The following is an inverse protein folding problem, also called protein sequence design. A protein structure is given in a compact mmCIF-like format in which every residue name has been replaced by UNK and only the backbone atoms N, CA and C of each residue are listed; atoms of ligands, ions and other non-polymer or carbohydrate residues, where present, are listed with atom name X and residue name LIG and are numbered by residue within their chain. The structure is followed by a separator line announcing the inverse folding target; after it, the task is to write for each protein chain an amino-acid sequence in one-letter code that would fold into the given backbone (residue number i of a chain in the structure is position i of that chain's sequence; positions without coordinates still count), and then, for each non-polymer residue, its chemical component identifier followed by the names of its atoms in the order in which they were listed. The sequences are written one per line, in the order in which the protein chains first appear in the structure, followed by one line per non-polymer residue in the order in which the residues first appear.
data_IF_170805654728
#
_entry.id   IF_170805654728
#
_cell.length_a   1.000
_cell.length_b   1.000
_cell.length_c   1.000
_cell.angle_alpha   90.00
_cell.angle_beta   90.00
_cell.angle_gamma   90.00
#
_symmetry.space_group_name_H-M   'P 1'
#
loop_
_entity.id
_entity.type
_entity.pdbx_description
1 polymer ?
#
# COMPACT_ATOMS: atom_id res chain seq x y z
N UNK A 1 55.78 -45.05 -45.86
CA UNK A 1 55.38 -44.42 -44.50
C UNK A 1 54.08 -43.55 -44.24
N UNK A 2 52.96 -43.82 -44.90
CA UNK A 2 52.03 -42.39 -44.26
C UNK A 2 52.08 -41.96 -43.25
N UNK A 3 51.70 -40.93 -42.96
CA UNK A 3 51.80 -39.87 -41.44
C UNK A 3 50.60 -39.05 -41.71
N UNK A 4 49.50 -40.17 -41.10
CA UNK A 4 47.93 -39.41 -41.01
C UNK A 4 48.45 -38.43 -39.82
N UNK A 5 47.91 -36.72 -40.79
CA UNK A 5 47.82 -35.79 -39.90
C UNK A 5 45.86 -35.72 -39.19
N UNK A 6 45.90 -35.87 -38.06
CA UNK A 6 44.37 -35.71 -37.24
C UNK A 6 43.80 -34.45 -37.57
N UNK A 7 43.38 -33.51 -38.11
CA UNK A 7 42.91 -32.17 -37.50
C UNK A 7 41.62 -32.44 -36.70
N UNK A 8 41.69 -32.22 -35.59
CA UNK A 8 40.85 -31.56 -35.08
C UNK A 8 40.00 -30.60 -34.50
N UNK A 9 38.85 -30.77 -35.38
CA UNK A 9 38.21 -29.37 -35.43
C UNK A 9 37.40 -29.08 -34.03
N UNK A 10 37.63 -27.83 -33.10
CA UNK A 10 37.21 -27.56 -31.76
C UNK A 10 35.57 -26.89 -32.18
N UNK A 11 34.61 -27.34 -32.04
CA UNK A 11 33.49 -26.85 -32.29
C UNK A 11 33.51 -25.66 -30.87
N UNK A 12 33.54 -24.58 -30.44
CA UNK A 12 33.32 -23.80 -30.22
C UNK A 12 31.61 -23.48 -29.98
N UNK A 13 31.02 -24.06 -28.70
CA UNK A 13 29.46 -23.72 -29.00
C UNK A 13 29.17 -22.39 -28.25
N UNK A 14 28.98 -21.52 -29.03
CA UNK A 14 28.77 -20.38 -28.24
C UNK A 14 27.34 -20.60 -27.73
N UNK A 15 27.21 -20.52 -26.29
CA UNK A 15 25.80 -20.29 -25.90
C UNK A 15 25.71 -19.27 -25.84
N UNK A 16 24.78 -18.55 -27.05
CA UNK A 16 23.57 -17.50 -27.17
C UNK A 16 22.86 -17.19 -26.12
N UNK A 17 22.86 -17.22 -24.72
CA UNK A 17 22.39 -16.59 -23.73
C UNK A 17 21.04 -16.21 -24.76
N UNK A 18 20.05 -16.64 -25.13
CA UNK A 18 19.16 -15.45 -25.41
C UNK A 18 18.39 -14.87 -23.96
N UNK A 19 19.06 -13.33 -24.18
CA UNK A 19 18.24 -12.40 -23.24
C UNK A 19 16.71 -12.83 -23.90
N UNK A 20 15.56 -13.05 -22.91
CA UNK A 20 14.11 -13.26 -22.93
C UNK A 20 14.48 -11.57 -23.35
N UNK A 21 13.70 -11.55 -23.54
CA UNK A 21 13.67 -9.84 -24.60
C UNK A 21 12.04 -10.10 -24.15
N UNK A 22 11.87 -9.34 -23.14
CA UNK A 22 10.72 -8.96 -22.20
C UNK A 22 10.06 -7.81 -22.92
N UNK A 23 8.68 -7.90 -23.65
CA UNK A 23 8.00 -6.52 -24.16
C UNK A 23 8.47 -5.09 -23.02
N UNK A 24 8.65 -4.09 -23.37
CA UNK A 24 8.74 -2.28 -22.82
C UNK A 24 7.58 -2.25 -21.69
N UNK A 25 8.04 -2.14 -20.33
CA UNK A 25 7.64 -1.94 -19.34
C UNK A 25 7.05 -0.34 -19.50
N UNK A 26 6.07 0.43 -19.83
CA UNK A 26 5.88 1.80 -19.47
C UNK A 26 5.47 2.33 -18.29
N UNK A 27 6.57 3.04 -17.80
CA UNK A 27 6.19 3.57 -16.09
C UNK A 27 5.67 5.19 -16.58
N UNK A 28 4.98 5.44 -16.21
CA UNK A 28 3.42 6.79 -15.98
C UNK A 28 3.71 7.39 -14.65
N UNK A 29 4.27 8.92 -14.44
CA UNK A 29 4.19 9.39 -13.45
C UNK A 29 3.06 10.26 -13.07
N UNK A 30 2.13 10.56 -12.20
CA UNK A 30 1.37 11.70 -11.69
C UNK A 30 1.82 12.80 -11.77
N UNK A 31 2.94 12.81 -11.26
CA UNK A 31 4.02 14.18 -11.05
C UNK A 31 5.17 14.19 -10.67
N UNK A 32 6.06 15.12 -10.45
CA UNK A 32 7.72 15.16 -10.28
C UNK A 32 7.85 15.33 -8.41
N UNK A 33 6.79 15.11 -7.57
CA UNK A 33 7.09 15.48 -6.54
C UNK A 33 7.67 13.92 -6.08
N UNK A 34 8.79 13.98 -4.83
CA UNK A 34 9.59 13.32 -4.62
C UNK A 34 8.84 11.80 -4.55
N UNK A 35 7.93 11.69 -4.15
CA UNK A 35 7.46 10.41 -3.61
C UNK A 35 7.40 9.35 -4.62
N UNK A 36 6.73 9.94 -5.69
CA UNK A 36 6.73 9.61 -6.89
C UNK A 36 7.76 9.40 -7.56
N UNK A 37 9.03 9.93 -7.97
CA UNK A 37 10.21 9.76 -8.13
C UNK A 37 11.08 8.51 -7.40
N UNK A 38 10.77 8.68 -5.83
CA UNK A 38 11.45 7.69 -4.89
C UNK A 38 10.32 6.17 -5.92
N UNK A 39 9.31 6.21 -5.73
CA UNK A 39 8.52 4.71 -6.07
C UNK A 39 9.24 4.20 -7.42
N UNK A 40 8.99 5.35 -8.57
CA UNK A 40 9.80 4.95 -9.65
C UNK A 40 11.19 4.23 -9.61
N UNK A 41 12.05 5.33 -8.82
CA UNK A 41 13.75 4.55 -8.27
C UNK A 41 13.48 3.17 -8.11
N UNK A 42 12.77 2.83 -6.92
CA UNK A 42 12.60 1.68 -6.33
C UNK A 42 12.39 0.54 -7.27
N UNK A 43 11.44 0.96 -7.55
CA UNK A 43 10.45 -0.29 -8.79
C UNK A 43 11.30 -0.07 -9.98
N UNK A 44 12.06 0.14 -10.86
CA UNK A 44 13.35 0.18 -11.47
C UNK A 44 14.20 -0.80 -11.15
N UNK A 45 14.92 -0.32 -10.09
CA UNK A 45 15.95 -0.83 -9.72
C UNK A 45 15.88 -2.45 -8.88
N UNK A 46 14.46 -2.86 -8.47
CA UNK A 46 14.42 -3.74 -7.90
C UNK A 46 13.65 -4.95 -9.16
N UNK A 47 12.72 -4.02 -10.10
CA UNK A 47 12.56 -5.00 -10.80
C UNK A 47 14.22 -5.49 -11.60
N UNK A 48 14.77 -4.41 -12.13
CA UNK A 48 16.35 -5.21 -12.59
C UNK A 48 16.99 -6.11 -12.09
N UNK A 49 17.20 -5.99 -10.47
CA UNK A 49 17.71 -7.46 -9.54
C UNK A 49 16.96 -8.42 -9.92
N UNK A 50 15.78 -8.43 -10.37
CA UNK A 50 15.24 -10.17 -10.79
C UNK A 50 15.17 -10.04 -11.89
N UNK A 51 15.24 -9.12 -13.01
CA UNK A 51 14.76 -9.84 -14.65
C UNK A 51 15.46 -9.30 -15.24
N UNK A 52 17.38 -9.15 -14.44
CA UNK A 52 18.02 -8.79 -15.37
C UNK A 52 18.05 -6.96 -15.99
N UNK A 53 18.46 -6.68 -17.62
CA UNK A 53 17.97 -5.38 -17.41
C UNK A 53 17.08 -5.34 -18.58
N UNK A 54 15.58 -5.03 -18.02
CA UNK A 54 14.15 -4.73 -18.58
C UNK A 54 13.96 -3.72 -19.14
N UNK A 55 13.63 -3.18 -20.29
CA UNK A 55 13.31 -2.33 -21.07
C UNK A 55 12.68 -1.49 -20.25
N UNK A 56 12.64 -0.37 -19.46
CA UNK A 56 11.53 0.64 -19.29
C UNK A 56 11.61 1.55 -19.49
N UNK A 57 10.35 2.57 -20.39
CA UNK A 57 10.31 3.78 -20.50
C UNK A 57 9.65 4.57 -19.81
N UNK A 58 10.61 5.41 -18.89
CA UNK A 58 9.87 6.78 -17.48
C UNK A 58 8.86 7.17 -19.17
N UNK A 59 7.81 7.82 -18.58
CA UNK A 59 6.96 9.22 -19.11
C UNK A 59 6.18 9.81 -18.19
N UNK A 60 5.94 11.19 -18.46
CA UNK A 60 4.95 11.97 -17.75
C UNK A 60 3.73 11.43 -18.05
N UNK A 61 2.61 12.10 -18.10
CA UNK A 61 0.81 11.86 -18.35
C UNK A 61 1.07 12.51 -20.23
N UNK A 62 1.59 11.90 -21.08
CA UNK A 62 1.62 12.35 -22.40
C UNK A 62 0.50 11.26 -23.32
N UNK A 63 -0.11 12.51 -24.12
CA UNK A 63 -0.93 12.11 -24.67
C UNK A 63 -0.86 11.31 -26.26
N UNK A 64 0.48 11.50 -26.43
CA UNK A 64 0.70 11.11 -27.82
C UNK A 64 1.52 9.49 -27.85
N UNK A 65 2.09 9.47 -26.37
CA UNK A 65 2.61 7.95 -25.82
C UNK A 65 1.36 6.63 -26.45
N UNK A 66 1.83 5.74 -27.18
CA UNK A 66 1.14 4.54 -28.07
C UNK A 66 2.04 3.82 -26.93
N UNK A 67 0.76 3.08 -26.71
CA UNK A 67 1.27 1.16 -25.66
C UNK A 67 0.51 0.30 -26.79
N UNK A 68 0.62 -1.05 -27.25
CA UNK A 68 -0.25 -2.18 -27.70
C UNK A 68 -0.71 -2.51 -26.82
N UNK A 69 -1.88 -3.19 -27.92
CA UNK A 69 -2.83 -3.84 -26.70
C UNK A 69 -1.90 -5.46 -26.34
N UNK A 70 -2.13 -5.56 -24.89
CA UNK A 70 -1.21 -5.86 -24.01
C UNK A 70 -0.33 -5.62 -24.11
N UNK A 71 0.45 -4.73 -24.23
CA UNK A 71 0.98 -4.20 -23.58
C UNK A 71 1.10 -3.60 -21.86
N UNK A 72 2.36 -3.87 -21.28
CA UNK A 72 2.54 -3.25 -19.99
C UNK A 72 2.56 -1.88 -19.25
N UNK A 73 2.08 -1.50 -18.64
CA UNK A 73 2.37 -0.50 -18.20
C UNK A 73 1.93 0.04 -16.49
N UNK A 74 2.72 0.21 -15.75
CA UNK A 74 3.01 1.22 -14.57
C UNK A 74 2.45 2.12 -13.78
N UNK A 75 1.86 2.12 -13.52
CA UNK A 75 1.24 3.83 -13.09
C UNK A 75 1.46 4.18 -11.73
N UNK A 76 1.95 5.32 -11.60
CA UNK A 76 2.48 5.84 -10.21
C UNK A 76 1.37 6.85 -9.57
N UNK A 77 0.68 6.43 -8.76
CA UNK A 77 -0.06 7.90 -8.61
C UNK A 77 -2.01 7.46 -8.91
N UNK A 78 -2.67 8.33 -8.18
CA UNK A 78 -3.81 8.01 -8.80
C UNK A 78 -4.40 9.34 -10.04
N UNK A 79 -3.24 10.11 -10.84
CA UNK A 79 -4.23 10.74 -12.01
C UNK A 79 -3.19 10.11 -12.78
N UNK A 80 -1.77 8.85 -13.26
CA UNK A 80 -0.71 8.38 -14.09
C UNK A 80 -2.12 6.81 -14.23
N UNK A 81 -2.80 6.39 -12.89
CA UNK A 81 -3.70 5.35 -13.21
C UNK A 81 -4.98 5.83 -13.88
N UNK A 82 -5.58 6.66 -13.60
CA UNK A 82 -6.76 7.16 -14.54
C UNK A 82 -6.40 7.03 -15.73
N UNK A 83 -5.38 7.76 -16.20
CA UNK A 83 -4.75 8.00 -17.40
C UNK A 83 -4.34 6.80 -17.97
N UNK A 84 -4.06 6.14 -17.33
CA UNK A 84 -3.45 4.61 -18.20
C UNK A 84 -4.56 3.88 -18.84
N UNK A 85 -5.60 3.66 -17.63
CA UNK A 85 -6.87 3.15 -17.58
C UNK A 85 -7.85 3.52 -18.67
N UNK A 86 -8.05 4.90 -18.52
CA UNK A 86 -8.65 5.45 -19.91
C UNK A 86 -8.00 5.21 -21.19
N UNK A 87 -6.65 5.93 -21.18
CA UNK A 87 -6.29 5.62 -22.62
C UNK A 87 -5.37 4.30 -23.40
N UNK A 88 -5.15 3.50 -22.51
CA UNK A 88 -4.92 2.12 -22.56
C UNK A 88 -5.82 0.71 -22.11
N UNK A 89 -7.03 0.68 -22.72
CA UNK A 89 -8.20 0.10 -22.07
C UNK A 89 -7.92 -1.80 -22.61
N UNK A 90 -6.63 -1.75 -23.70
CA UNK A 90 -6.30 -3.12 -23.60
C UNK A 90 -5.00 -3.70 -23.12
N UNK A 91 -4.61 -2.53 -22.69
CA UNK A 91 -3.22 -3.09 -21.89
C UNK A 91 -3.26 -3.66 -20.59
N UNK A 92 -2.26 -4.23 -19.78
CA UNK A 92 -1.92 -4.59 -18.64
C UNK A 92 -1.47 -3.60 -18.04
N UNK A 93 -2.39 -2.83 -16.46
CA UNK A 93 -1.88 -1.67 -15.86
C UNK A 93 -1.76 -2.51 -14.36
N UNK A 94 0.06 -1.97 -13.49
CA UNK A 94 -0.28 -1.73 -11.97
C UNK A 94 -0.51 -0.79 -11.79
N UNK A 95 -0.86 -0.66 -11.42
CA UNK A 95 -1.20 1.05 -10.50
C UNK A 95 -0.38 0.53 -8.75
N UNK A 96 0.50 2.10 -8.46
CA UNK A 96 1.06 1.76 -7.46
C UNK A 96 0.79 3.17 -6.70
N UNK A 97 0.76 3.26 -5.39
CA UNK A 97 1.13 4.64 -4.60
C UNK A 97 -0.59 5.08 -5.02
N UNK A 98 -1.56 4.49 -4.80
CA UNK A 98 -3.15 5.30 -4.88
C UNK A 98 -3.97 4.53 -3.93
N UNK A 99 -4.83 5.30 -3.31
CA UNK A 99 -6.07 4.56 -2.30
C UNK A 99 -6.32 3.82 -2.41
N UNK A 100 -7.14 3.11 -1.86
CA UNK A 100 -7.68 1.59 -2.44
C UNK A 100 -9.76 2.41 -2.89
N UNK A 101 -9.96 2.75 -2.20
CA UNK A 101 -11.39 3.78 -2.50
C UNK A 101 -10.98 5.07 -3.90
N UNK A 102 -10.38 5.52 -4.66
CA UNK A 102 -9.66 5.62 -5.48
C UNK A 102 -9.50 4.49 -6.45
N UNK A 103 -8.93 3.51 -6.47
CA UNK A 103 -8.89 2.08 -7.22
C UNK A 103 -10.01 1.69 -7.49
N UNK A 104 -11.42 1.56 -6.18
CA UNK A 104 -12.60 1.19 -6.47
C UNK A 104 -13.26 2.12 -7.17
N UNK A 105 -13.29 3.21 -7.11
CA UNK A 105 -14.01 4.08 -8.07
C UNK A 105 -13.46 4.07 -9.68
N UNK A 106 -12.36 3.68 -9.87
CA UNK A 106 -11.91 3.69 -11.07
C UNK A 106 -12.10 2.29 -11.82
N UNK A 107 -12.55 1.34 -10.87
CA UNK A 107 -13.24 -0.34 -11.65
C UNK A 107 -14.15 0.12 -11.72
N UNK A 108 -15.00 0.96 -10.96
CA UNK A 108 -16.47 0.54 -10.96
C UNK A 108 -16.65 1.62 -12.79
N UNK A 109 -15.93 2.66 -12.93
CA UNK A 109 -16.28 3.24 -13.51
C UNK A 109 -15.45 3.46 -15.05
N UNK A 110 -14.48 2.46 -14.97
CA UNK A 110 -13.69 2.30 -16.43
C UNK A 110 -13.25 1.05 -17.09
N UNK A 111 -14.26 0.26 -17.83
CA UNK A 111 -14.24 -0.71 -17.96
C UNK A 111 -12.81 -1.62 -19.10
N UNK A 112 -12.29 -2.42 -19.32
CA UNK A 112 -11.43 -3.03 -20.16
C UNK A 112 -11.26 -4.21 -20.32
N UNK A 113 -10.54 -4.70 -21.27
CA UNK A 113 -10.06 -6.14 -21.24
C UNK A 113 -8.45 -6.63 -20.59
N UNK A 114 -7.90 -5.80 -20.42
CA UNK A 114 -6.21 -6.16 -20.01
C UNK A 114 -6.39 -6.55 -18.39
N UNK A 115 -5.60 -7.06 -18.02
CA UNK A 115 -5.13 -6.97 -16.63
C UNK A 115 -5.13 -6.13 -15.98
N UNK A 116 -5.58 -5.77 -14.57
CA UNK A 116 -5.41 -4.69 -13.57
C UNK A 116 -5.45 -5.02 -12.50
N UNK A 117 -4.60 -4.70 -12.00
CA UNK A 117 -4.04 -4.68 -10.30
C UNK A 117 -4.00 -3.40 -9.48
N UNK A 118 -3.83 -2.81 -8.68
CA UNK A 118 -3.37 -2.02 -7.88
C UNK A 118 -2.63 -2.52 -6.96
N UNK A 119 -1.53 -2.15 -6.41
CA UNK A 119 -0.28 -2.13 -4.94
C UNK A 119 -1.15 -0.32 -4.30
N UNK A 120 -2.43 -0.66 -3.29
CA UNK A 120 -2.75 0.48 -2.57
C UNK A 120 -1.82 1.08 -0.88
N UNK A 121 -2.02 2.51 -1.47
CA UNK A 121 -1.52 2.81 -0.01
C UNK A 121 -1.91 2.35 1.50
N UNK A 122 -2.99 2.10 1.47
CA UNK A 122 -3.96 1.76 2.67
C UNK A 122 -3.21 0.43 3.43
N UNK A 123 -3.21 0.56 4.65
CA UNK A 123 -3.37 -0.88 5.26
C UNK A 123 -4.37 -1.39 5.71
N UNK A 124 -4.39 -3.05 5.67
CA UNK A 124 -5.25 -3.24 6.32
C UNK A 124 -5.39 -2.87 8.35
N UNK A 125 -6.77 -2.86 8.35
CA UNK A 125 -7.14 -1.99 9.79
C UNK A 125 -6.62 -2.95 10.74
N UNK A 126 -6.78 -4.14 10.48
CA UNK A 126 -5.73 -5.50 11.52
C UNK A 126 -4.75 -5.00 11.95
N UNK A 127 -3.54 -4.59 10.82
CA UNK A 127 -2.45 -4.15 11.14
C UNK A 127 -2.42 -3.57 12.26
N UNK A 128 -3.50 -1.95 12.12
CA UNK A 128 -3.61 -0.95 13.20
C UNK A 128 -3.55 -1.28 15.08
N UNK A 129 -4.96 -2.27 14.39
CA UNK A 129 -5.46 -2.82 15.55
C UNK A 129 -5.04 -3.56 16.39
N UNK A 130 -3.63 -4.08 15.51
CA UNK A 130 -2.68 -5.00 16.58
C UNK A 130 -1.62 -3.92 17.30
N UNK A 131 -1.42 -3.09 16.20
CA UNK A 131 0.08 -2.24 17.24
C UNK A 131 -0.63 -2.15 18.07
N UNK A 132 -2.30 -1.23 18.04
CA UNK A 132 -2.84 -0.28 19.46
C UNK A 132 -2.76 -2.09 20.85
N UNK A 133 -3.16 -2.90 20.02
CA UNK A 133 -3.22 -4.18 20.84
C UNK A 133 -2.00 -4.32 21.96
N UNK A 134 -1.02 -4.11 21.24
CA UNK A 134 0.72 -4.48 21.80
C UNK A 134 0.83 -3.28 22.28
N UNK A 135 0.55 -2.20 21.94
CA UNK A 135 1.09 -0.97 22.67
C UNK A 135 0.23 -0.40 24.30
N UNK A 136 -1.26 -1.06 24.06
CA UNK A 136 -2.26 -0.92 25.26
C UNK A 136 -2.81 -2.43 24.97
N UNK A 137 -2.37 -3.06 25.51
CA UNK A 137 -2.75 -4.20 25.95
C UNK A 137 -4.32 -4.43 26.74
N UNK A 138 -4.80 -3.25 27.47
CA UNK A 138 -5.62 -3.15 28.22
C UNK A 138 -6.61 -2.60 27.91
N UNK A 139 -6.73 -1.99 26.41
CA UNK A 139 -7.78 -1.90 25.65
C UNK A 139 -8.91 -2.65 25.48
N UNK A 140 -10.19 -2.63 25.64
CA UNK A 140 -11.67 -3.00 25.51
C UNK A 140 -12.51 -2.33 24.36
N UNK A 141 -12.64 -1.28 24.38
CA UNK A 141 -13.19 -0.22 23.98
C UNK A 141 -12.34 0.55 22.61
N UNK A 142 -12.51 0.52 21.43
CA UNK A 142 -11.87 1.32 20.03
C UNK A 142 -13.02 1.65 19.30
N UNK A 143 -12.05 2.82 19.22
CA UNK A 143 -12.47 4.40 18.75
C UNK A 143 -12.44 4.55 17.10
N UNK A 144 -13.41 4.91 16.17
CA UNK A 144 -13.31 5.11 15.15
C UNK A 144 -14.36 6.26 14.42
N UNK A 145 -13.85 7.06 13.51
CA UNK A 145 -14.59 8.02 12.72
C UNK A 145 -14.99 7.41 11.63
N UNK A 146 -15.73 7.55 10.93
CA UNK A 146 -15.96 7.08 9.46
C UNK A 146 -16.47 8.00 8.43
N UNK A 147 -15.68 8.52 7.29
CA UNK A 147 -16.21 9.39 6.04
C UNK A 147 -17.03 8.68 5.37
N UNK A 148 -17.96 9.32 4.72
CA UNK A 148 -18.45 9.05 2.99
C UNK A 148 -17.54 8.32 2.40
N UNK A 149 -16.08 8.19 2.45
CA UNK A 149 -14.70 6.98 1.38
C UNK A 149 -15.10 5.79 2.44
N UNK A 150 -14.99 6.25 3.59
CA UNK A 150 -14.36 4.80 4.38
C UNK A 150 -15.08 4.37 5.22
N UNK A 151 -16.62 4.57 5.22
CA UNK A 151 -17.39 4.22 5.38
C UNK A 151 -17.90 2.25 5.28
N UNK A 152 -17.47 1.92 3.95
CA UNK A 152 -17.32 0.50 4.05
C UNK A 152 -16.65 0.06 4.36
N UNK A 153 -15.62 0.59 5.09
CA UNK A 153 -14.51 -0.40 5.55
C UNK A 153 -15.00 -0.64 6.87
N UNK A 154 -15.98 -0.27 7.90
CA UNK A 154 -16.32 -0.55 9.21
C UNK A 154 -16.73 -1.43 9.45
N UNK A 155 -17.67 -2.64 8.57
CA UNK A 155 -17.60 -3.91 8.63
C UNK A 155 -16.42 -4.82 8.88
N UNK A 156 -15.35 -4.63 8.65
CA UNK A 156 -14.35 -5.03 8.45
C UNK A 156 -13.43 -4.65 9.68
N UNK A 157 -13.45 -3.60 10.33
CA UNK A 157 -13.07 -3.36 11.48
C UNK A 157 -13.70 -3.27 12.76
N UNK A 158 -15.48 -3.60 12.71
CA UNK A 158 -15.88 -4.29 13.22
C UNK A 158 -15.49 -5.60 13.89
N UNK A 159 -15.28 -6.72 12.84
CA UNK A 159 -14.74 -7.65 12.71
C UNK A 159 -14.00 -8.18 13.60
N UNK A 160 -12.61 -7.16 12.96
CA UNK A 160 -11.09 -7.11 13.33
C UNK A 160 -10.83 -6.75 15.12
N UNK A 161 -12.01 -6.10 15.51
CA UNK A 161 -12.00 -5.49 17.28
C UNK A 161 -13.04 -7.17 17.47
N UNK A 162 -13.67 -7.16 16.84
CA UNK A 162 -14.81 -8.24 18.11
C UNK A 162 -13.68 -9.83 17.76
N UNK A 163 -12.68 -10.11 16.72
CA UNK A 163 -11.60 -11.31 16.88
C UNK A 163 -10.65 -11.28 18.16
N UNK A 164 -10.60 -9.84 18.39
CA UNK A 164 -9.76 -9.79 19.64
C UNK A 164 -10.21 -9.76 21.27
N UNK A 165 -11.62 -9.49 20.99
CA UNK A 165 -12.54 -9.13 22.23
C UNK A 165 -12.30 -7.55 22.53
N UNK A 166 -12.65 -6.39 21.56
CA UNK A 166 -12.57 -5.47 21.73
C UNK A 166 -13.84 -5.21 20.77
N UNK A 167 -14.64 -3.90 21.41
CA UNK A 167 -15.74 -3.40 20.84
C UNK A 167 -15.44 -2.38 20.32
N UNK A 168 -15.72 -2.05 18.98
CA UNK A 168 -15.89 -0.95 18.36
C UNK A 168 -16.94 0.14 18.43
N UNK A 169 -16.34 1.18 18.75
CA UNK A 169 -17.46 2.64 19.18
C UNK A 169 -16.88 3.27 18.00
N UNK A 170 -18.03 3.72 17.54
CA UNK A 170 -17.63 4.72 16.26
C UNK A 170 -18.87 5.61 15.98
N UNK A 171 -19.01 6.84 15.50
CA UNK A 171 -18.73 7.87 14.54
C UNK A 171 -19.16 7.52 13.31
N UNK A 172 -20.29 8.41 12.45
CA UNK A 172 -20.09 9.02 11.08
C UNK A 172 -19.63 10.22 10.84
N UNK A 173 -19.36 10.86 10.54
CA UNK A 173 -18.93 12.75 10.38
C UNK A 173 -18.79 12.87 8.88
N UNK A 174 -19.11 13.74 8.57
CA UNK A 174 -19.11 14.57 7.03
C UNK A 174 -18.39 15.71 6.95
N UNK A 175 -18.14 16.49 5.78
CA UNK A 175 -17.27 17.34 5.71
C UNK A 175 -17.46 18.49 6.79
N UNK A 176 -18.99 18.43 6.47
CA UNK A 176 -19.21 19.88 7.28
C UNK A 176 -19.46 19.43 8.35
N UNK A 177 -19.48 19.09 8.97
CA UNK A 177 -19.94 18.40 10.82
C UNK A 177 -18.83 19.10 11.29
N UNK A 178 -19.18 19.74 12.76
CA UNK A 178 -18.20 20.16 13.87
C UNK A 178 -17.52 18.90 14.39
N UNK A 179 -16.32 18.59 14.16
CA UNK A 179 -15.45 17.63 14.62
C UNK A 179 -15.53 17.43 15.90
N UNK A 180 -15.23 18.86 16.72
CA UNK A 180 -15.13 18.59 18.69
C UNK A 180 -16.44 17.98 18.92
N UNK A 181 -17.77 18.31 18.26
CA UNK A 181 -18.92 17.41 18.54
C UNK A 181 -19.12 16.03 18.11
N UNK A 182 -18.49 15.45 17.23
CA UNK A 182 -18.28 13.94 17.13
C UNK A 182 -17.24 13.31 17.53
N UNK A 183 -16.29 14.15 17.95
CA UNK A 183 -14.69 13.29 18.07
C UNK A 183 -14.88 13.11 19.64
N UNK A 184 -15.51 14.54 20.97
CA UNK A 184 -15.25 14.71 22.04
C UNK A 184 -16.04 13.49 23.20
N UNK A 185 -17.44 13.15 22.60
CA UNK A 185 -18.00 12.01 23.34
C UNK A 185 -17.65 10.91 22.62
N UNK A 186 -16.96 10.12 21.55
CA UNK A 186 -16.86 8.99 20.98
C UNK A 186 -15.38 9.01 22.07
N UNK A 187 -14.30 10.10 22.06
CA UNK A 187 -12.79 9.46 22.95
C UNK A 187 -12.80 9.40 24.36
N UNK A 188 -14.42 10.15 24.89
CA UNK A 188 -14.44 9.78 26.16
C UNK A 188 -14.81 8.05 26.53
N UNK A 189 -15.30 7.85 25.75
CA UNK A 189 -15.95 6.20 25.60
C UNK A 189 -14.98 4.84 25.36
N UNK A 190 -13.81 5.59 25.09
CA UNK A 190 -12.44 4.95 24.24
C UNK A 190 -11.60 4.58 25.00
N UNK A 191 -10.52 3.27 24.75
CA UNK A 191 -9.52 2.94 25.51
C UNK A 191 -8.53 3.61 24.79
N UNK A 192 -8.82 2.84 23.06
CA UNK A 192 -8.05 3.44 22.10
C UNK A 192 -8.68 3.86 20.87
N UNK A 193 -7.57 4.42 19.81
CA UNK A 193 -8.87 5.20 18.83
C UNK A 193 -7.93 4.93 17.35
N UNK A 194 -8.40 4.46 16.79
CA UNK A 194 -7.63 4.10 15.02
C UNK A 194 -8.23 5.09 14.45
N UNK A 195 -7.38 5.72 13.87
CA UNK A 195 -7.99 6.74 12.68
C UNK A 195 -7.99 6.10 11.73
N UNK A 196 -9.27 6.26 10.69
CA UNK A 196 -9.17 5.69 9.64
C UNK A 196 -8.72 6.73 8.52
N UNK A 197 -8.27 6.32 7.51
CA UNK A 197 -7.94 7.12 6.02
C UNK A 197 -9.31 7.92 5.10
N UNK A 198 -9.51 8.88 5.52
CA UNK A 198 -10.72 9.54 4.65
C UNK A 198 -10.80 10.96 4.18
N UNK A 199 -10.06 10.86 3.07
CA UNK A 199 -9.64 12.30 2.64
C UNK A 199 -11.30 13.37 2.79
N UNK A 200 -12.19 13.16 2.85
CA UNK A 200 -13.48 13.51 2.91
C UNK A 200 -13.67 14.01 4.17
N UNK A 201 -13.00 13.84 4.74
CA UNK A 201 -13.02 14.36 6.64
C UNK A 201 -11.78 14.78 7.68
N UNK A 202 -10.96 13.36 7.21
CA UNK A 202 -9.62 13.31 7.77
C UNK A 202 -8.63 14.69 7.21
N UNK A 203 -9.17 16.22 7.56
CA UNK A 203 -7.78 17.25 7.21
C UNK A 203 -7.24 17.62 8.17
N UNK A 204 -6.04 17.96 7.82
CA UNK A 204 -5.02 19.10 9.07
C UNK A 204 -6.14 19.25 10.21
N UNK A 205 -7.33 19.75 10.04
CA UNK A 205 -8.19 20.49 11.46
C UNK A 205 -8.55 19.51 12.35
N UNK A 206 -8.93 18.54 11.59
CA UNK A 206 -9.87 17.36 12.55
C UNK A 206 -8.74 15.74 13.47
N UNK A 207 -7.61 15.97 12.07
CA UNK A 207 -6.99 15.27 12.90
C UNK A 207 -5.44 15.82 14.36
N UNK A 208 -5.95 17.53 14.07
CA UNK A 208 -5.12 18.29 15.48
C UNK A 208 -6.47 17.77 16.69
N UNK A 209 -7.80 18.04 16.37
CA UNK A 209 -8.71 18.01 16.94
C UNK A 209 -8.59 16.78 17.94
N UNK A 210 -8.71 15.61 16.98
CA UNK A 210 -8.87 13.90 17.61
C UNK A 210 -7.45 13.79 18.43
N UNK A 211 -6.23 14.13 17.91
CA UNK A 211 -4.96 13.77 18.51
C UNK A 211 -5.13 15.07 20.03
N UNK A 212 -5.40 15.89 20.05
CA UNK A 212 -5.84 16.83 21.14
C UNK A 212 -6.83 16.60 22.56
N UNK A 213 -8.00 16.18 22.07
CA UNK A 213 -9.23 15.37 22.90
C UNK A 213 -8.39 14.07 23.15
N UNK A 214 -8.13 13.11 22.23
CA UNK A 214 -7.68 11.87 22.37
C UNK A 214 -6.22 12.11 24.24
N UNK A 215 -5.22 12.95 23.49
CA UNK A 215 -4.09 13.40 24.80
C UNK A 215 -4.58 14.03 26.13
N UNK A 216 -5.70 14.78 25.79
CA UNK A 216 -6.31 15.10 27.36
C UNK A 216 -7.31 14.42 28.19
N UNK A 217 -7.80 13.59 27.56
CA UNK A 217 -8.45 11.81 28.32
C UNK A 217 -7.70 10.86 28.22
N UNK A 218 -6.37 11.11 27.80
CA UNK A 218 -5.22 10.10 27.78
C UNK A 218 -5.87 8.99 27.07
N UNK A 219 -6.15 9.03 25.84
CA UNK A 219 -6.99 7.52 25.08
C UNK A 219 -5.57 7.70 24.02
N UNK A 220 -4.97 6.31 23.66
CA UNK A 220 -3.86 6.33 22.87
C UNK A 220 -4.50 6.50 21.38
N UNK A 221 -3.94 6.80 20.46
CA UNK A 221 -4.45 7.32 18.81
C UNK A 221 -3.21 5.98 17.99
N UNK A 222 -4.03 5.39 17.08
CA UNK A 222 -2.79 4.59 16.02
C UNK A 222 -3.30 4.94 14.84
N UNK A 223 -2.17 5.98 14.23
CA UNK A 223 -2.37 6.73 12.74
C UNK A 223 -2.02 5.69 11.51
N UNK A 224 -2.55 6.12 10.72
CA UNK A 224 -2.45 5.41 9.54
C UNK A 224 -0.96 6.24 8.71
N UNK A 225 -0.25 6.86 9.29
CA UNK A 225 0.66 7.52 8.34
C UNK A 225 1.83 8.35 9.24
N UNK A 226 2.86 8.45 8.63
CA UNK A 226 3.88 8.60 9.47
C UNK A 226 3.69 10.25 10.18
N UNK A 227 2.91 11.32 9.15
CA UNK A 227 2.66 12.26 9.58
C UNK A 227 1.83 12.45 10.82
N UNK A 228 0.84 11.36 11.20
CA UNK A 228 0.11 11.04 12.47
C UNK A 228 0.82 10.37 13.65
N UNK A 229 2.23 9.66 13.58
CA UNK A 229 2.71 9.42 14.24
C UNK A 229 3.85 10.66 14.81
N UNK A 230 4.04 11.57 14.30
CA UNK A 230 4.63 12.67 14.30
C UNK A 230 4.24 13.95 14.90
N UNK A 231 2.85 14.28 14.63
CA UNK A 231 1.48 15.25 15.00
C UNK A 231 1.03 14.78 16.67
N UNK A 232 1.30 13.45 17.24
CA UNK A 232 1.29 13.02 18.47
C UNK A 232 0.40 11.47 18.58
N UNK A 233 0.00 11.06 17.31
CA UNK A 233 -0.23 9.54 17.96
C UNK A 233 0.52 8.68 18.53
N UNK A 234 0.17 8.23 19.11
CA UNK A 234 0.83 6.92 19.88
C UNK A 234 1.65 6.00 18.87
N UNK A 235 1.12 5.66 17.79
CA UNK A 235 1.85 4.93 16.80
C UNK A 235 1.03 5.10 15.49
N UNK A 236 2.01 4.50 14.36
CA UNK A 236 1.01 4.88 12.85
C UNK A 236 1.89 3.55 12.27
N UNK A 237 0.81 2.82 11.49
CA UNK A 237 1.07 1.71 10.65
C UNK A 237 1.24 2.05 9.09
N UNK A 238 2.20 2.14 8.40
CA UNK A 238 1.78 2.63 6.57
C UNK A 238 3.09 1.87 5.94
N UNK A 239 2.97 2.22 4.92
CA UNK A 239 3.76 1.93 4.33
C UNK A 239 5.09 3.04 3.61
N UNK A 240 6.30 2.90 3.10
CA UNK A 240 6.94 4.05 2.37
C UNK A 240 6.68 4.05 1.33
N UNK A 241 7.16 5.14 0.11
CA UNK A 241 7.28 5.13 -1.35
C UNK A 241 8.25 4.01 -1.58
N UNK A 242 9.17 3.55 -0.33
CA UNK A 242 10.53 2.10 -0.88
C UNK A 242 9.47 1.32 -0.84
N UNK A 243 8.25 0.94 -0.08
CA UNK A 243 7.48 -0.39 0.46
C UNK A 243 6.69 -0.53 -0.73
N UNK A 244 6.08 0.54 -1.46
CA UNK A 244 5.28 0.06 -2.49
C UNK A 244 6.26 0.13 -3.45
N UNK A 245 7.38 0.89 -4.25
CA UNK A 245 7.68 0.30 -5.18
C UNK A 245 8.22 -0.94 -5.64
N UNK A 246 9.31 -1.18 -4.27
CA UNK A 246 9.20 -3.16 -3.98
C UNK A 246 8.23 -3.89 -4.09
N UNK A 247 7.38 -3.79 -3.53
CA UNK A 247 6.13 -4.50 -3.97
C UNK A 247 5.68 -4.46 -5.18
N UNK A 248 5.51 -3.29 -5.78
CA UNK A 248 4.99 -3.23 -7.40
C UNK A 248 5.65 -3.83 -8.14
N UNK A 249 7.04 -4.16 -8.29
CA UNK A 249 8.52 -4.22 -8.80
C UNK A 249 8.37 -6.32 -8.61
N UNK A 250 8.12 -6.25 -7.69
CA UNK A 250 8.09 -8.13 -6.71
C UNK A 250 6.64 -8.67 -7.62
N UNK A 251 5.45 -7.73 -7.63
CA UNK A 251 3.76 -8.30 -8.62
C UNK A 251 4.47 -8.15 -10.31
N UNK A 252 5.51 -6.92 -10.45
CA UNK A 252 5.56 -7.01 -12.04
C UNK A 252 6.49 -8.02 -12.31
N UNK A 253 7.81 -8.16 -11.77
CA UNK A 253 8.41 -9.67 -12.16
C UNK A 253 7.43 -10.67 -12.21
N UNK A 254 6.84 -11.04 -11.22
CA UNK A 254 6.18 -12.63 -11.08
C UNK A 254 4.64 -12.45 -12.25
N UNK A 255 4.31 -11.07 -12.87
CA UNK A 255 3.65 -11.01 -13.84
C UNK A 255 3.90 -11.31 -15.33
N UNK A 256 5.20 -10.98 -15.73
CA UNK A 256 6.57 -10.98 -16.39
C UNK A 256 7.06 -12.47 -16.85
N UNK A 257 7.18 -12.90 -15.46
CA UNK A 257 7.26 -14.85 -15.44
C UNK A 257 6.67 -15.30 -16.15
N UNK A 258 5.00 -15.42 -15.34
CA UNK A 258 4.40 -16.39 -15.83
C UNK A 258 3.46 -16.05 -17.21
N UNK A 259 4.11 -15.84 -17.88
CA UNK A 259 4.16 -15.55 -19.73
C UNK A 259 3.27 -16.91 -20.10
N UNK A 260 1.75 -16.93 -20.15
CA UNK A 260 0.91 -17.74 -20.24
C UNK A 260 0.06 -18.59 -19.44
N UNK A 261 0.54 -18.28 -17.93
CA UNK A 261 -0.09 -19.22 -17.18
C UNK A 261 -1.40 -18.62 -16.07
N UNK A 262 -1.27 -17.44 -16.51
CA UNK A 262 -2.54 -16.62 -15.75
C UNK A 262 -4.20 -16.98 -16.40
N UNK A 263 -4.88 -17.37 -16.17
CA UNK A 263 -6.13 -17.85 -17.16
C UNK A 263 -7.18 -16.32 -17.50
N UNK A 264 -7.29 -15.55 -17.99
CA UNK A 264 -7.64 -14.27 -18.45
C UNK A 264 -9.18 -14.03 -18.30
N UNK A 265 -9.88 -15.07 -17.59
CA UNK A 265 -11.35 -15.05 -17.33
C UNK A 265 -11.89 -14.97 -15.94
N UNK A 266 -10.88 -14.79 -14.78
CA UNK A 266 -11.36 -14.73 -13.54
C UNK A 266 -11.53 -13.09 -12.46
N UNK A 267 -10.91 -12.89 -12.72
CA UNK A 267 -10.96 -10.58 -12.30
C UNK A 267 -9.65 -10.12 -12.46
N UNK A 268 -10.53 -9.38 -13.23
CA UNK A 268 -9.67 -8.71 -14.04
C UNK A 268 -9.37 -7.19 -13.88
N UNK A 269 -9.76 -7.16 -12.73
CA UNK A 269 -9.01 -5.93 -11.29
C UNK A 269 -8.81 -6.83 -10.02
N UNK A 270 -7.37 -6.46 -9.49
CA UNK A 270 -6.88 -7.04 -8.53
C UNK A 270 -6.66 -6.24 -7.44
N UNK A 271 -7.19 -5.83 -6.03
CA UNK A 271 -6.11 -5.00 -5.11
C UNK A 271 -5.34 -6.03 -4.18
N UNK A 272 -4.01 -5.00 -3.60
CA UNK A 272 -3.61 -5.81 -3.01
C UNK A 272 -2.75 -4.67 -2.06
N UNK A 273 -3.22 -4.92 -0.48
CA UNK A 273 -2.38 -4.42 0.42
C UNK A 273 -0.80 -4.16 0.14
N UNK A 274 0.22 -3.46 0.73
CA UNK A 274 1.55 -3.60 0.81
C UNK A 274 2.12 -4.85 1.68
N UNK A 275 2.54 -5.46 1.19
CA UNK A 275 3.44 -6.29 1.63
C UNK A 275 4.52 -6.24 2.49
N UNK A 276 4.65 -5.03 2.60
CA UNK A 276 5.99 -4.13 3.48
C UNK A 276 5.03 -2.84 4.10
N UNK A 277 5.80 -2.77 5.24
CA UNK A 277 5.38 -1.45 6.28
C UNK A 277 5.84 -1.32 7.35
N UNK A 278 5.87 0.05 7.42
CA UNK A 278 6.74 0.56 8.93
C UNK A 278 5.69 0.83 10.10
N UNK A 279 6.11 0.04 11.28
CA UNK A 279 5.64 0.77 12.41
C UNK A 279 6.33 1.79 12.91
N UNK A 280 5.54 3.03 13.37
CA UNK A 280 6.43 3.82 13.64
C UNK A 280 5.60 3.91 15.58
N UNK A 281 6.33 3.90 16.49
CA UNK A 281 6.04 4.67 17.57
C UNK A 281 6.55 5.49 18.22
N UNK A 282 5.76 7.26 18.75
CA UNK A 282 5.97 7.87 19.24
C UNK A 282 6.47 7.72 20.75
N UNK A 283 7.67 7.67 20.89
CA UNK A 283 8.25 7.02 22.27
C UNK A 283 7.47 8.51 23.67
N UNK A 284 7.64 9.90 22.96
CA UNK A 284 7.13 11.10 24.14
C UNK A 284 6.18 10.44 24.17
N UNK A 285 5.21 10.69 23.52
CA UNK A 285 3.69 10.18 23.63
C UNK A 285 3.67 9.03 24.66
N UNK A 286 4.22 8.01 24.40
CA UNK A 286 3.98 6.62 25.14
C UNK A 286 4.51 7.28 26.61
N UNK A 287 5.57 7.78 26.72
CA UNK A 287 6.37 7.97 28.19
C UNK A 287 4.89 8.98 28.54
N UNK A 288 4.40 10.26 27.98
CA UNK A 288 3.42 11.39 28.29
C UNK A 288 2.47 10.49 29.23
N UNK A 289 1.57 9.43 28.73
CA UNK A 289 0.78 8.25 28.83
C UNK A 289 0.99 6.92 29.13
N UNK A 290 2.23 6.53 29.95
CA UNK A 290 2.93 5.85 30.50
C UNK A 290 2.56 4.06 30.04
N UNK A 291 2.80 4.55 29.00
CA UNK A 291 2.86 3.26 28.50
C UNK A 291 4.26 2.74 27.84
N UNK A 292 4.28 1.26 28.18
CA UNK A 292 5.91 0.61 28.16
C UNK A 292 5.27 0.39 26.56
N UNK A 293 7.00 0.71 26.03
CA UNK A 293 6.87 0.10 24.60
C UNK A 293 8.33 -0.52 24.88
N UNK A 294 8.24 -1.95 24.03
CA UNK A 294 9.15 -2.79 23.61
C UNK A 294 10.01 -2.09 22.61
N UNK A 295 11.53 -2.72 22.81
CA UNK A 295 12.41 -2.52 21.67
C UNK A 295 12.01 -3.02 20.23
N UNK A 296 12.34 -2.40 19.33
CA UNK A 296 11.51 -2.14 18.36
C UNK A 296 11.59 -3.87 17.38
N UNK A 297 12.71 -4.85 18.05
CA UNK A 297 12.86 -6.26 16.83
C UNK A 297 12.00 -7.11 17.97
N UNK A 298 11.53 -6.73 19.20
CA UNK A 298 10.69 -7.16 19.70
C UNK A 298 9.00 -6.99 19.50
N UNK A 299 8.86 -5.91 19.46
CA UNK A 299 7.81 -4.94 19.15
C UNK A 299 7.11 -5.93 17.89
N UNK A 300 8.23 -5.58 16.66
CA UNK A 300 7.72 -5.93 15.13
C UNK A 300 7.47 -7.63 15.27
N UNK A 301 8.42 -8.42 16.01
CA UNK A 301 7.63 -9.75 15.73
C UNK A 301 7.10 -10.24 16.88
N UNK A 302 6.46 -9.84 17.68
CA UNK A 302 5.37 -9.84 18.41
C UNK A 302 4.10 -9.16 17.46
N UNK A 303 4.22 -8.30 17.14
CA UNK A 303 2.84 -7.47 16.09
C UNK A 303 2.94 -8.47 14.69
N UNK A 304 3.75 -9.51 14.35
CA UNK A 304 3.41 -10.15 13.44
C UNK A 304 3.41 -11.76 13.65
N UNK A 305 3.75 -12.12 15.11
CA UNK A 305 2.73 -13.43 15.43
C UNK A 305 1.55 -12.96 15.80
N UNK A 306 1.14 -11.10 16.38
CA UNK A 306 -0.38 -11.28 16.14
C UNK A 306 -1.46 -11.17 14.97
N UNK A 307 -0.53 -10.40 14.09
CA UNK A 307 -1.12 -10.72 12.95
C UNK A 307 -1.78 -12.21 12.24
N UNK A 308 -0.80 -12.81 12.42
CA UNK A 308 -0.63 -14.58 11.86
C UNK A 308 -1.56 -15.24 12.74
N UNK A 309 -1.65 -14.80 14.39
CA UNK A 309 -3.15 -15.35 14.88
C UNK A 309 -4.77 -15.14 14.68
N UNK A 310 -4.70 -13.35 14.08
CA UNK A 310 -6.18 -13.49 13.62
C UNK A 310 -6.21 -13.11 11.96
N UNK A 311 -5.27 -14.03 11.26
CA UNK A 311 -5.88 -14.51 10.02
C UNK A 311 -6.92 -15.27 9.55
#
# INVERSE_FOLDING_TARGET
MLARILTGVVLFAFALFASADHPPVYLLLSGEQSYYQQVSEVFQKTLADQLGAPRILTSGLDQSLQVAAGGTVVAIGSRASEFALQRFPKADILSLLMPVAAWDELRERLPGSGRRAAVVIDQPLDRALSLGQLLVPSARRVGAVFGPISVSTRPQLISAARRRGMELIYADMDSGDNPIGVLSPLVQKTDLFIAVADRAVFNKSVAKWLLYLSFRQKVSVIGFSQSYAKAGALGAVYSSPVNIGRHGAELMASLLASEGAVPAAAESWRTYYPKYYTLEVNREVARALNIAVPEFEALYRDFQSLLEAYQ
#
